data_IF_017053762673
#
_entry.id   IF_017053762673
#
_cell.length_a   1.000
_cell.length_b   1.000
_cell.length_c   1.000
_cell.angle_alpha   90.00
_cell.angle_beta   90.00
_cell.angle_gamma   90.00
#
_symmetry.space_group_name_H-M   'P 1'
#
loop_
_entity.id
_entity.type
_entity.pdbx_description
1 polymer ?
#
# COMPACT_ATOMS: atom_id res chain seq x y z
N UNK A 1 28.50 -24.39 -13.44
CA UNK A 1 28.00 -23.46 -14.82
C UNK A 1 26.97 -23.87 -15.58
N UNK A 2 26.65 -25.35 -15.87
CA UNK A 2 25.68 -25.36 -16.52
C UNK A 2 24.47 -24.97 -16.31
N UNK A 3 24.31 -25.39 -14.79
CA UNK A 3 23.05 -25.07 -14.12
C UNK A 3 22.67 -23.33 -14.14
N UNK A 4 23.56 -22.39 -13.94
CA UNK A 4 22.97 -21.33 -13.49
C UNK A 4 23.11 -20.72 -15.29
N UNK A 5 23.57 -20.99 -15.94
CA UNK A 5 23.39 -20.68 -17.74
C UNK A 5 22.23 -20.89 -17.71
N UNK A 6 21.19 -21.95 -17.58
CA UNK A 6 20.06 -22.80 -17.89
C UNK A 6 19.21 -21.36 -17.14
N UNK A 7 19.07 -21.47 -15.78
CA UNK A 7 18.10 -20.53 -15.14
C UNK A 7 18.05 -19.08 -16.38
N UNK A 8 19.07 -18.50 -16.41
CA UNK A 8 19.50 -17.20 -16.90
C UNK A 8 18.68 -17.31 -18.46
N UNK A 9 18.72 -18.14 -18.79
CA UNK A 9 17.80 -18.53 -20.67
C UNK A 9 16.79 -18.53 -19.98
N UNK A 10 16.17 -19.42 -18.86
CA UNK A 10 14.47 -20.07 -19.07
C UNK A 10 14.42 -18.43 -18.29
N UNK A 11 14.88 -17.46 -17.31
CA UNK A 11 14.47 -16.00 -16.97
C UNK A 11 14.17 -14.79 -18.05
N UNK A 12 15.37 -14.76 -19.45
CA UNK A 12 15.46 -14.64 -20.47
C UNK A 12 14.10 -15.02 -20.99
N UNK A 13 13.84 -15.91 -21.61
CA UNK A 13 12.88 -16.01 -22.41
C UNK A 13 11.47 -16.09 -21.74
N UNK A 14 11.36 -15.85 -20.19
CA UNK A 14 10.00 -15.70 -19.11
C UNK A 14 9.85 -14.24 -19.58
N UNK A 15 11.00 -13.01 -19.50
CA UNK A 15 10.88 -11.82 -19.56
C UNK A 15 10.61 -11.53 -20.74
N UNK A 16 11.31 -11.92 -21.67
CA UNK A 16 10.91 -11.31 -23.18
C UNK A 16 9.11 -11.95 -23.47
N UNK A 17 8.59 -13.43 -23.08
CA UNK A 17 7.35 -13.41 -23.32
C UNK A 17 6.45 -12.53 -22.88
N UNK A 18 6.48 -12.14 -21.46
CA UNK A 18 5.57 -11.18 -20.68
C UNK A 18 5.72 -10.09 -21.54
N UNK A 19 7.06 -8.89 -21.70
CA UNK A 19 7.17 -7.73 -22.28
C UNK A 19 6.68 -7.45 -23.61
N UNK A 20 6.83 -9.08 -24.25
CA UNK A 20 6.40 -9.10 -25.67
C UNK A 20 5.29 -9.01 -26.05
N UNK A 21 4.10 -10.00 -25.08
CA UNK A 21 2.99 -10.39 -25.45
C UNK A 21 2.20 -10.15 -23.92
N UNK A 22 2.54 -10.71 -22.99
CA UNK A 22 1.41 -10.37 -21.93
C UNK A 22 1.50 -8.81 -21.19
N UNK A 23 2.12 -8.36 -21.26
CA UNK A 23 2.01 -6.56 -21.01
C UNK A 23 1.40 -5.63 -21.60
N UNK A 24 2.02 -6.05 -23.25
CA UNK A 24 0.85 -5.33 -24.17
C UNK A 24 -0.22 -5.71 -24.33
N UNK A 25 -1.22 -6.94 -24.31
CA UNK A 25 -2.47 -7.28 -23.95
C UNK A 25 -2.88 -6.99 -22.74
N UNK A 26 -2.19 -6.37 -21.90
CA UNK A 26 -3.17 -6.28 -20.33
C UNK A 26 -3.00 -4.65 -20.31
N UNK A 27 -2.32 -3.77 -20.95
CA UNK A 27 -2.02 -2.69 -21.52
C UNK A 27 -3.70 -2.31 -22.14
N UNK A 28 -3.77 -3.41 -23.18
CA UNK A 28 -4.31 -2.86 -24.34
C UNK A 28 -6.00 -3.18 -23.83
N UNK A 29 -6.22 -4.00 -22.47
CA UNK A 29 -7.83 -4.69 -22.01
C UNK A 29 -7.75 -2.67 -21.00
N UNK A 30 -6.50 -2.57 -20.70
CA UNK A 30 -6.68 -1.47 -19.40
C UNK A 30 -6.82 -0.02 -19.88
N UNK A 31 -6.36 0.04 -21.44
CA UNK A 31 -6.62 1.14 -22.23
C UNK A 31 -8.49 1.71 -22.15
N UNK A 32 -9.00 0.39 -22.43
CA UNK A 32 -10.61 0.41 -22.66
C UNK A 32 -10.78 0.87 -21.36
N UNK A 33 -10.49 0.48 -19.91
CA UNK A 33 -10.81 1.03 -18.94
C UNK A 33 -10.63 2.52 -18.72
N UNK A 34 -9.75 3.31 -18.75
CA UNK A 34 -9.03 4.57 -19.12
C UNK A 34 -10.59 5.14 -20.02
N UNK A 35 -10.64 4.76 -21.42
CA UNK A 35 -11.40 5.41 -22.20
C UNK A 35 -13.02 5.56 -21.41
N UNK A 36 -12.94 4.07 -20.89
CA UNK A 36 -14.28 4.35 -20.04
C UNK A 36 -14.51 5.26 -19.24
N UNK A 37 -14.09 5.61 -17.93
CA UNK A 37 -13.59 6.78 -17.28
C UNK A 37 -14.09 8.23 -18.13
N UNK A 38 -12.76 7.97 -18.93
CA UNK A 38 -12.68 10.05 -19.57
C UNK A 38 -14.01 9.48 -20.16
N UNK A 39 -14.62 8.91 -21.15
CA UNK A 39 -15.90 9.10 -21.91
C UNK A 39 -17.20 9.24 -20.99
N UNK A 40 -17.69 8.65 -19.57
CA UNK A 40 -17.33 9.31 -18.55
C UNK A 40 -17.91 10.43 -18.27
N UNK A 41 -16.83 10.78 -18.02
CA UNK A 41 -16.50 11.97 -17.55
C UNK A 41 -16.52 12.99 -18.97
N UNK A 42 -16.25 12.85 -19.98
CA UNK A 42 -17.22 14.11 -21.15
C UNK A 42 -18.92 13.58 -21.12
N UNK A 43 -19.06 12.76 -21.15
CA UNK A 43 -20.26 12.60 -21.01
C UNK A 43 -21.38 13.59 -20.17
N UNK A 44 -20.51 13.87 -18.58
CA UNK A 44 -20.94 14.33 -17.67
C UNK A 44 -21.19 15.81 -17.73
N UNK A 45 -19.55 16.42 -17.89
CA UNK A 45 -19.01 17.55 -18.60
C UNK A 45 -20.35 18.24 -19.76
N UNK A 46 -20.90 17.29 -20.18
CA UNK A 46 -21.47 18.04 -21.16
C UNK A 46 -22.99 17.89 -20.99
N UNK A 47 -23.42 16.97 -20.41
CA UNK A 47 -24.96 17.07 -19.56
C UNK A 47 -25.47 17.99 -18.00
N UNK A 48 -24.07 17.91 -17.40
CA UNK A 48 -24.60 18.38 -15.98
C UNK A 48 -24.25 19.44 -15.94
N UNK A 49 -24.98 20.25 -14.96
CA UNK A 49 -24.45 21.86 -14.64
C UNK A 49 -23.29 21.91 -13.42
N UNK A 50 -22.06 22.09 -13.66
CA UNK A 50 -21.10 22.11 -12.63
C UNK A 50 -20.82 23.84 -12.20
N UNK A 51 -20.74 23.91 -11.31
CA UNK A 51 -19.66 25.41 -11.28
C UNK A 51 -18.78 25.63 -11.88
N UNK A 52 -18.41 26.43 -12.27
CA UNK A 52 -16.83 26.62 -12.95
C UNK A 52 -15.45 26.07 -12.27
N UNK A 53 -15.37 26.68 -10.91
CA UNK A 53 -14.41 25.57 -9.96
C UNK A 53 -14.54 24.56 -10.01
N UNK A 54 -15.83 23.06 -10.59
CA UNK A 54 -15.70 21.99 -10.55
C UNK A 54 -15.50 21.77 -12.04
N UNK A 55 -16.16 22.63 -13.12
CA UNK A 55 -15.82 22.35 -14.24
C UNK A 55 -14.08 22.34 -14.69
N UNK A 56 -13.44 23.49 -14.13
CA UNK A 56 -11.72 23.64 -14.20
C UNK A 56 -11.28 22.56 -13.95
N UNK A 57 -11.44 21.63 -12.59
CA UNK A 57 -11.12 20.61 -12.33
C UNK A 57 -11.30 19.57 -12.60
N UNK A 58 -12.72 18.61 -13.97
CA UNK A 58 -12.97 18.52 -14.19
C UNK A 58 -12.09 18.12 -15.68
N UNK A 59 -12.07 19.25 -15.93
CA UNK A 59 -11.18 19.59 -17.05
C UNK A 59 -9.45 19.14 -17.19
N UNK A 60 -9.07 19.48 -16.30
CA UNK A 60 -7.75 19.00 -15.68
C UNK A 60 -7.44 17.46 -15.82
N UNK A 61 -8.30 16.83 -15.07
CA UNK A 61 -8.59 15.42 -14.81
C UNK A 61 -8.87 14.90 -16.36
N UNK A 62 -9.70 15.47 -16.97
CA UNK A 62 -9.36 14.85 -18.62
C UNK A 62 -8.38 14.87 -19.35
N UNK A 63 -7.74 16.06 -19.37
CA UNK A 63 -6.15 16.04 -20.10
C UNK A 63 -5.55 15.15 -19.02
N UNK A 64 -5.04 15.55 -17.90
CA UNK A 64 -4.23 13.62 -17.17
C UNK A 64 -4.59 12.75 -17.58
N UNK A 65 -6.34 12.15 -17.12
CA UNK A 65 -6.87 10.84 -18.62
C UNK A 65 -5.90 10.63 -19.79
N UNK A 66 -5.71 11.67 -20.45
CA UNK A 66 -5.84 11.26 -21.88
C UNK A 66 -4.07 11.69 -21.97
N UNK A 67 -3.58 11.83 -21.16
CA UNK A 67 -1.51 11.78 -20.87
C UNK A 67 -1.51 10.41 -20.62
N UNK A 68 -2.21 10.19 -19.18
CA UNK A 68 -2.27 8.47 -18.82
C UNK A 68 -2.35 7.44 -19.77
N UNK A 69 -3.19 7.92 -20.38
CA UNK A 69 -3.90 6.53 -21.72
C UNK A 69 -2.08 6.69 -22.27
N UNK A 70 -1.82 8.15 -22.99
CA UNK A 70 -0.92 8.13 -24.19
C UNK A 70 0.51 7.55 -23.45
N UNK A 71 0.60 7.37 -22.59
CA UNK A 71 2.02 7.32 -21.73
C UNK A 71 1.91 6.37 -20.92
N UNK A 72 1.00 5.39 -20.79
CA UNK A 72 1.03 4.17 -20.06
C UNK A 72 1.83 3.36 -19.95
N UNK A 73 2.79 3.11 -20.41
CA UNK A 73 3.72 2.41 -20.53
C UNK A 73 5.42 3.19 -19.64
N UNK A 74 4.75 4.07 -19.58
CA UNK A 74 6.36 4.98 -18.99
C UNK A 74 5.84 5.14 -17.71
N UNK A 75 4.68 4.70 -16.87
CA UNK A 75 4.41 4.81 -15.98
C UNK A 75 5.35 3.64 -14.84
N UNK A 76 6.00 4.27 -14.18
CA UNK A 76 7.27 3.70 -13.64
C UNK A 76 7.00 4.07 -11.83
N UNK A 77 7.52 2.98 -11.17
CA UNK A 77 6.92 2.86 -9.60
C UNK A 77 8.18 4.25 -9.49
N UNK A 78 8.97 4.53 -9.88
CA UNK A 78 10.36 5.37 -9.62
C UNK A 78 9.49 7.66 -10.12
N UNK A 79 8.87 7.15 -11.15
CA UNK A 79 8.36 8.03 -11.40
C UNK A 79 7.19 8.36 -10.73
N UNK A 80 6.75 7.84 -10.00
CA UNK A 80 5.41 7.20 -8.94
C UNK A 80 5.66 7.94 -7.70
N UNK A 81 6.76 7.41 -7.30
CA UNK A 81 7.49 7.73 -6.37
C UNK A 81 8.18 9.23 -6.33
N UNK A 82 8.44 9.69 -6.93
CA UNK A 82 9.29 10.50 -7.37
C UNK A 82 7.76 12.05 -7.18
N UNK A 83 7.00 11.56 -8.04
CA UNK A 83 5.80 12.60 -7.81
C UNK A 83 5.35 12.72 -6.67
N UNK A 84 4.62 11.78 -5.89
CA UNK A 84 5.13 11.73 -4.65
C UNK A 84 5.73 12.80 -3.58
N UNK A 85 6.95 12.45 -4.17
CA UNK A 85 7.92 13.16 -2.98
C UNK A 85 7.73 14.99 -3.25
N UNK A 86 7.97 14.90 -4.81
CA UNK A 86 7.30 16.42 -5.18
C UNK A 86 5.72 17.17 -4.92
N UNK A 87 5.26 16.56 -4.83
CA UNK A 87 3.84 17.09 -4.06
C UNK A 87 4.27 17.14 -3.19
N UNK A 88 5.30 16.39 -1.92
CA UNK A 88 5.46 16.64 -0.81
C UNK A 88 5.93 18.19 -0.48
N UNK A 89 6.68 18.26 -1.67
CA UNK A 89 7.75 19.63 -1.08
C UNK A 89 6.82 20.91 -1.89
N UNK A 90 5.45 20.77 -2.93
CA UNK A 90 5.05 21.91 -3.52
C UNK A 90 3.39 22.06 -2.50
N UNK A 91 3.64 22.87 -1.36
CA UNK A 91 2.19 22.73 -0.44
C UNK A 91 0.69 23.26 -0.98
N UNK A 92 1.34 24.00 -2.41
CA UNK A 92 0.07 24.68 -3.01
C UNK A 92 -0.56 24.15 -3.42
N UNK A 93 0.32 22.97 -4.18
CA UNK A 93 -0.46 22.14 -5.28
C UNK A 93 -0.97 20.53 -4.06
N UNK A 94 -0.56 20.18 -3.31
CA UNK A 94 -1.14 19.59 -2.01
C UNK A 94 -2.49 19.72 -1.70
N UNK A 95 -2.10 21.38 -1.06
CA UNK A 95 -3.54 21.81 -0.80
C UNK A 95 -4.75 21.88 -2.03
N UNK A 96 -4.45 22.13 -3.19
CA UNK A 96 -5.64 22.59 -4.32
C UNK A 96 -5.70 20.88 -4.62
N UNK A 97 -5.51 19.79 -4.40
CA UNK A 97 -5.70 18.40 -4.67
C UNK A 97 -6.40 18.02 -3.26
N UNK A 98 -5.98 18.39 -2.22
CA UNK A 98 -6.94 18.10 -1.14
C UNK A 98 -7.98 18.55 -0.83
N UNK A 99 -8.07 20.23 -1.06
CA UNK A 99 -9.42 21.13 -1.18
C UNK A 99 -10.73 20.77 -2.38
N UNK A 100 -9.72 20.41 -3.63
CA UNK A 100 -10.94 20.21 -5.00
C UNK A 100 -10.97 18.88 -5.68
N UNK A 101 -10.29 18.07 -5.18
CA UNK A 101 -10.39 16.75 -5.48
C UNK A 101 -10.57 15.88 -4.54
N UNK A 102 -10.02 15.61 -3.32
CA UNK A 102 -9.59 14.61 -2.36
C UNK A 102 -11.38 14.84 -1.16
N UNK A 103 -11.41 16.11 -0.78
CA UNK A 103 -12.42 16.68 0.22
C UNK A 103 -13.01 17.28 -0.86
N UNK A 104 -13.27 17.01 -1.85
CA UNK A 104 -14.20 17.87 -3.21
C UNK A 104 -15.69 17.71 -2.58
N UNK A 105 -16.84 18.22 -2.56
CA UNK A 105 -17.82 18.20 -1.84
C UNK A 105 -18.19 17.78 -3.20
N UNK A 106 -18.35 17.42 -4.35
CA UNK A 106 -18.69 16.97 -5.55
C UNK A 106 -18.46 15.20 -5.45
N UNK A 107 -19.19 14.32 -5.46
CA UNK A 107 -19.04 12.28 -5.23
C UNK A 107 -18.60 12.43 -6.77
N UNK A 108 -18.91 12.61 -7.76
CA UNK A 108 -18.18 12.44 -8.90
C UNK A 108 -17.12 12.86 -8.90
N UNK A 109 -16.41 13.66 -8.92
CA UNK A 109 -15.05 14.26 -8.64
C UNK A 109 -14.17 12.99 -8.26
N UNK A 110 -15.13 13.04 -6.80
CA UNK A 110 -13.99 11.72 -5.67
C UNK A 110 -14.03 10.27 -6.96
N UNK A 111 -15.07 10.24 -7.25
CA UNK A 111 -15.29 8.70 -8.01
C UNK A 111 -14.33 8.54 -9.31
N UNK A 112 -14.21 9.74 -9.74
CA UNK A 112 -12.99 9.38 -11.05
C UNK A 112 -11.40 9.76 -10.55
N UNK A 113 -11.82 10.42 -9.48
CA UNK A 113 -9.92 10.73 -8.94
C UNK A 113 -9.94 8.69 -8.59
N UNK A 114 -10.65 8.37 -7.98
CA UNK A 114 -11.00 6.99 -7.14
C UNK A 114 -10.34 5.90 -8.51
N UNK A 115 -11.21 5.46 -9.03
CA UNK A 115 -10.90 5.05 -10.86
C UNK A 115 -9.99 5.00 -11.09
N UNK A 116 -9.44 6.57 -11.76
CA UNK A 116 -8.35 6.97 -12.18
C UNK A 116 -6.83 6.68 -11.33
N UNK A 117 -6.97 6.25 -10.18
CA UNK A 117 -6.09 5.59 -9.56
C UNK A 117 -5.74 4.49 -9.25
N UNK A 118 -7.22 3.51 -8.74
CA UNK A 118 -7.06 2.34 -8.97
C UNK A 118 -6.19 1.67 -10.44
N UNK A 119 -6.39 2.32 -11.69
CA UNK A 119 -6.10 2.02 -12.79
C UNK A 119 -4.86 2.40 -13.10
N UNK A 120 -4.44 3.71 -12.29
CA UNK A 120 -2.89 3.88 -12.99
C UNK A 120 -2.04 2.77 -12.11
N UNK A 121 -2.56 2.00 -10.62
CA UNK A 121 -1.95 1.60 -9.80
C UNK A 121 -1.84 -0.02 -10.69
N UNK A 122 -3.00 -0.32 -11.56
CA UNK A 122 -3.05 -1.71 -11.90
C UNK A 122 -2.08 -1.67 -13.41
N UNK A 123 -1.46 -0.19 -14.43
CA UNK A 123 -0.68 -0.01 -14.83
C UNK A 123 0.98 0.08 -14.37
N UNK A 124 1.02 0.19 -13.39
CA UNK A 124 2.49 0.05 -12.18
C UNK A 124 2.33 -1.42 -12.19
N UNK A 125 1.42 -2.47 -11.75
CA UNK A 125 1.37 -3.37 -11.59
C UNK A 125 1.85 -4.47 -13.25
N UNK A 126 1.54 -4.12 -13.98
CA UNK A 126 1.50 -4.26 -15.98
C UNK A 126 3.05 -4.56 -15.90
N UNK A 127 3.44 -2.91 -15.62
CA UNK A 127 4.31 -2.74 -16.31
C UNK A 127 5.82 -3.12 -15.41
N UNK A 128 5.58 -3.04 -13.93
CA UNK A 128 6.80 -4.25 -13.56
C UNK A 128 6.64 -5.47 -13.10
N UNK A 129 5.35 -5.92 -13.64
CA UNK A 129 4.59 -7.72 -13.14
C UNK A 129 5.67 -8.89 -13.95
N UNK A 130 6.55 -8.10 -15.32
CA UNK A 130 7.97 -9.12 -15.35
C UNK A 130 8.69 -9.03 -14.58
N UNK A 131 9.29 -8.52 -13.39
CA UNK A 131 9.89 -8.74 -12.76
C UNK A 131 9.73 -9.69 -11.30
N UNK A 132 8.10 -9.84 -11.05
CA UNK A 132 7.79 -11.12 -10.22
C UNK A 132 8.61 -11.70 -9.95
N UNK A 133 9.20 -12.89 -11.19
CA UNK A 133 9.59 -14.00 -11.26
C UNK A 133 11.26 -14.05 -10.30
N UNK A 134 11.93 -12.99 -10.55
CA UNK A 134 12.97 -12.13 -9.92
C UNK A 134 12.75 -12.16 -8.60
N UNK A 135 11.37 -11.44 -8.12
CA UNK A 135 11.47 -10.79 -6.73
C UNK A 135 11.31 -12.17 -5.40
N UNK A 136 10.00 -12.82 -6.32
CA UNK A 136 9.40 -14.20 -5.53
C UNK A 136 10.42 -15.03 -4.83
N UNK A 137 11.90 -15.68 -5.69
CA UNK A 137 12.64 -16.06 -4.54
C UNK A 137 13.46 -15.65 -3.58
N UNK A 138 13.51 -13.96 -3.45
CA UNK A 138 14.05 -13.47 -2.49
C UNK A 138 12.87 -13.34 -1.58
N UNK A 139 11.86 -12.58 -1.85
CA UNK A 139 10.29 -12.19 -1.12
C UNK A 139 9.89 -13.39 -0.35
N UNK A 140 9.63 -14.45 -0.80
CA UNK A 140 9.46 -16.12 -0.09
C UNK A 140 10.03 -15.90 1.43
N UNK A 141 11.32 -16.75 1.18
CA UNK A 141 12.44 -16.77 2.23
C UNK A 141 12.49 -15.78 2.89
N UNK A 142 12.24 -14.35 3.31
CA UNK A 142 12.26 -13.25 3.71
C UNK A 142 10.87 -13.01 4.75
N UNK A 143 9.77 -13.23 3.70
CA UNK A 143 8.35 -13.18 4.52
C UNK A 143 8.39 -14.38 5.67
N UNK A 144 9.12 -15.78 5.32
CA UNK A 144 9.10 -16.97 6.31
C UNK A 144 9.88 -16.75 7.37
N UNK A 145 10.95 -15.99 7.63
CA UNK A 145 11.67 -15.49 8.50
C UNK A 145 11.55 -14.65 9.14
N UNK A 146 10.88 -13.67 8.93
CA UNK A 146 10.05 -12.55 9.45
C UNK A 146 8.92 -13.15 10.51
N UNK A 147 7.71 -14.18 9.63
CA UNK A 147 7.07 -14.80 10.12
C UNK A 147 7.77 -15.61 11.68
N UNK A 148 9.01 -16.70 11.25
CA UNK A 148 9.77 -17.13 12.47
C UNK A 148 10.11 -16.29 13.16
N UNK A 149 10.39 -15.13 12.83
CA UNK A 149 10.92 -14.17 14.07
C UNK A 149 9.63 -13.77 15.25
N UNK A 150 8.27 -13.35 14.44
CA UNK A 150 7.40 -12.93 15.23
C UNK A 150 6.85 -13.83 15.72
N UNK A 151 6.73 -15.27 15.70
CA UNK A 151 6.37 -16.41 16.33
C UNK A 151 7.23 -16.68 17.50
N UNK A 152 8.61 -16.35 16.79
CA UNK A 152 9.51 -16.68 18.51
C UNK A 152 9.18 -15.32 19.78
N UNK A 153 9.04 -13.94 19.45
CA UNK A 153 9.23 -13.51 20.02
C UNK A 153 7.85 -13.25 20.95
N UNK A 154 7.17 -13.80 20.03
CA UNK A 154 5.71 -13.99 20.68
C UNK A 154 5.75 -14.85 21.65
N UNK A 155 6.59 -15.97 21.76
CA UNK A 155 6.95 -16.88 22.64
C UNK A 155 7.62 -16.95 23.56
N UNK A 156 8.90 -15.84 23.19
CA UNK A 156 9.75 -15.05 24.54
C UNK A 156 8.76 -14.59 25.69
N UNK A 157 7.65 -13.41 24.82
CA UNK A 157 6.71 -12.33 25.51
C UNK A 157 5.54 -13.80 26.55
N UNK A 158 5.30 -15.14 26.16
CA UNK A 158 4.60 -15.77 26.85
C UNK A 158 5.40 -15.72 27.87
N UNK A 159 6.25 -16.26 27.49
CA UNK A 159 7.35 -17.31 28.68
C UNK A 159 7.74 -16.03 29.76
N UNK A 160 8.13 -15.19 29.37
CA UNK A 160 8.25 -14.03 30.17
C UNK A 160 7.01 -13.50 31.16
N UNK A 161 6.17 -13.22 31.09
CA UNK A 161 5.05 -13.32 31.19
C UNK A 161 4.50 -14.04 32.36
N UNK A 162 4.62 -15.59 31.81
CA UNK A 162 4.14 -16.52 32.84
C UNK A 162 5.47 -16.86 33.65
N UNK A 163 6.95 -16.56 33.99
CA UNK A 163 7.84 -16.35 34.75
C UNK A 163 7.58 -15.08 35.55
N UNK A 164 7.35 -13.96 35.16
CA UNK A 164 6.67 -13.08 35.99
C UNK A 164 6.01 -13.36 36.99
N UNK A 165 4.61 -14.06 36.99
CA UNK A 165 3.46 -14.25 37.48
C UNK A 165 3.85 -15.37 38.71
N UNK A 166 4.60 -16.65 38.05
CA UNK A 166 5.31 -17.49 38.98
C UNK A 166 6.43 -16.65 40.12
N UNK A 167 7.19 -15.71 39.73
CA UNK A 167 8.19 -15.10 40.94
C UNK A 167 6.92 -13.99 41.52
N UNK A 168 6.02 -13.11 41.23
CA UNK A 168 5.50 -12.81 42.11
C UNK A 168 4.35 -13.40 42.74
N UNK A 169 3.64 -14.46 42.53
CA UNK A 169 3.38 -15.09 43.38
C UNK A 169 4.03 -16.13 44.35
N UNK A 170 5.39 -16.38 44.34
CA UNK A 170 6.21 -16.85 45.33
C UNK A 170 6.84 -15.84 46.30
N UNK A 171 6.48 -14.04 46.11
CA UNK A 171 7.21 -13.30 46.82
C UNK A 171 6.04 -13.55 47.69
N UNK A 172 4.45 -12.71 47.51
CA UNK A 172 3.60 -13.32 47.98
C UNK A 172 3.52 -13.90 49.10
N UNK A 173 3.78 -15.58 48.64
CA UNK A 173 3.93 -16.47 49.78
C UNK A 173 4.72 -16.31 50.34
N UNK A 174 5.92 -16.02 50.24
CA UNK A 174 6.75 -15.51 51.44
C UNK A 174 6.28 -14.08 52.19
N UNK A 175 5.98 -13.39 51.22
CA UNK A 175 5.80 -12.27 52.49
C UNK A 175 4.38 -12.59 53.01
N UNK A 176 3.51 -13.19 52.94
CA UNK A 176 2.12 -13.86 54.17
C UNK A 176 3.19 -14.42 55.06
N UNK A 177 4.15 -15.65 54.77
CA UNK A 177 4.42 -16.39 55.75
C UNK A 177 5.48 -15.07 56.65
N UNK A 178 6.20 -14.65 56.28
CA UNK A 178 6.89 -13.29 57.34
C UNK A 178 6.17 -12.42 57.79
N UNK A 179 5.50 -11.51 57.04
CA UNK A 179 4.55 -10.28 57.63
C UNK A 179 3.20 -10.94 58.13
N UNK A 180 2.76 -11.73 58.37
CA UNK A 180 1.07 -11.72 58.26
C UNK A 180 0.37 -10.86 57.58
N UNK A 181 -0.61 -11.36 57.34
CA UNK A 181 -1.45 -10.98 55.66
C UNK A 181 -2.32 -9.32 56.15
N UNK A 182 -2.16 -8.46 56.99
CA UNK A 182 -2.83 -7.31 57.19
C UNK A 182 -2.10 -6.05 56.64
N UNK A 183 -0.84 -6.53 56.34
CA UNK A 183 -0.08 -5.08 56.21
C UNK A 183 -0.03 -4.44 54.80
N UNK A 184 0.10 -5.76 53.75
CA UNK A 184 0.53 -4.95 52.21
C UNK A 184 -0.48 -4.04 51.73
N UNK A 185 -0.19 -2.53 51.60
CA UNK A 185 -0.95 -1.76 51.29
C UNK A 185 -1.04 -2.05 49.68
N UNK A 186 -2.53 -2.36 49.07
CA UNK A 186 -2.65 -2.34 47.67
C UNK A 186 -2.32 -1.04 47.10
N UNK A 187 -2.42 0.02 46.84
CA UNK A 187 -1.54 0.80 46.07
C UNK A 187 -0.42 0.58 45.66
N UNK A 188 0.24 -0.57 45.29
CA UNK A 188 1.34 -0.40 44.71
C UNK A 188 1.09 -1.28 42.93
N UNK A 189 0.00 -1.64 42.86
CA UNK A 189 -0.30 -2.48 41.72
C UNK A 189 -0.91 -1.34 40.77
N UNK A 190 -1.62 -0.04 40.59
CA UNK A 190 -1.81 0.39 39.75
C UNK A 190 -1.36 1.12 38.44
N UNK A 191 -1.04 -0.18 38.02
CA UNK A 191 0.29 0.11 36.62
C UNK A 191 -0.03 -1.00 36.05
N UNK A 192 -0.21 -1.41 34.89
CA UNK A 192 -0.39 -2.05 34.21
C UNK A 192 -1.61 -2.50 33.02
N UNK A 193 -2.84 -2.03 33.68
CA UNK A 193 -3.52 -2.54 31.90
C UNK A 193 -3.58 -0.77 31.54
N UNK A 194 -2.99 -0.32 30.75
CA UNK A 194 -3.18 0.60 29.59
C UNK A 194 -1.99 0.51 28.56
N UNK A 195 -1.44 -0.61 27.78
CA UNK A 195 -1.53 -0.25 26.48
C UNK A 195 -0.89 -1.40 25.89
#
# INVERSE_FOLDING_TARGET
MPTLFLILVVLAIWHFIYEAICAPAMRHGLRYKFFEVRDELRYRLATEDFTKNERKVLLMMDHALCATIRDMNLISANNYLSLRQREGTLPEIQRFVRENITESPNEFIRLVDGRVRELVVRALFINHGGWALYVLPIFVPAVMIAALIATAASSIKRAYVKAKWQFERVIRGAASVFYGWEQLPTSAYAYTTKN
#
